data_IF_200059874735
#
_entry.id   IF_200059874735
#
_cell.length_a   1.000
_cell.length_b   1.000
_cell.length_c   1.000
_cell.angle_alpha   90.00
_cell.angle_beta   90.00
_cell.angle_gamma   90.00
#
_symmetry.space_group_name_H-M   'P 1'
#
loop_
_entity.id
_entity.type
_entity.pdbx_description
1 polymer ?
#
# COMPACT_ATOMS: atom_id res chain seq x y z
N UNK A 1 -2.00 -3.96 -7.57
CA UNK A 1 -0.44 -2.74 -7.98
C UNK A 1 0.90 -4.10 -7.82
N UNK A 2 0.96 -4.12 -6.65
CA UNK A 2 2.42 -4.95 -5.95
C UNK A 2 1.98 -6.12 -6.55
N UNK A 3 0.95 -7.06 -6.65
CA UNK A 3 0.63 -8.40 -7.61
C UNK A 3 1.02 -8.15 -9.29
N UNK A 4 0.17 -6.84 -9.62
CA UNK A 4 0.93 -7.26 -10.97
C UNK A 4 1.92 -6.61 -11.35
N UNK A 5 2.50 -6.03 -10.75
CA UNK A 5 4.50 -5.63 -10.52
C UNK A 5 5.32 -6.90 -10.56
N UNK A 6 4.46 -7.51 -9.47
CA UNK A 6 5.20 -9.18 -8.88
C UNK A 6 5.47 -10.14 -10.04
N UNK A 7 4.16 -10.09 -10.98
CA UNK A 7 3.91 -11.19 -12.29
C UNK A 7 4.71 -10.68 -13.43
N UNK A 8 4.59 -9.39 -13.62
CA UNK A 8 5.23 -8.81 -14.39
C UNK A 8 6.71 -9.16 -14.84
N UNK A 9 6.98 -8.38 -14.05
CA UNK A 9 8.81 -8.31 -13.41
C UNK A 9 9.19 -9.72 -13.59
N UNK A 10 8.01 -11.14 -12.88
CA UNK A 10 8.82 -12.17 -12.58
C UNK A 10 8.62 -13.28 -14.16
N UNK A 11 7.90 -12.55 -15.05
CA UNK A 11 7.41 -13.54 -16.57
C UNK A 11 8.74 -12.84 -17.40
N UNK A 12 8.88 -11.52 -16.85
CA UNK A 12 9.82 -10.98 -18.04
C UNK A 12 11.28 -11.04 -17.15
N UNK A 13 11.74 -11.69 -16.04
CA UNK A 13 13.27 -12.11 -15.54
C UNK A 13 13.03 -13.45 -16.12
N UNK A 14 11.70 -13.89 -16.20
CA UNK A 14 11.83 -15.75 -17.24
C UNK A 14 11.84 -15.64 -18.87
N UNK A 15 12.08 -14.13 -19.09
CA UNK A 15 12.70 -14.48 -20.39
C UNK A 15 11.06 -14.24 -21.46
N UNK A 16 10.44 -14.29 -20.72
CA UNK A 16 8.64 -14.06 -21.35
C UNK A 16 8.30 -12.70 -22.13
N UNK A 17 7.94 -12.76 -23.78
CA UNK A 17 7.88 -11.32 -23.84
C UNK A 17 7.36 -10.29 -23.94
N UNK A 18 7.16 -9.16 -23.67
CA UNK A 18 7.07 -7.94 -22.64
C UNK A 18 5.38 -8.34 -22.85
N UNK A 19 5.11 -8.01 -24.24
CA UNK A 19 3.71 -8.11 -24.58
C UNK A 19 2.88 -9.39 -23.82
N UNK A 20 3.26 -10.49 -23.77
CA UNK A 20 2.61 -10.84 -23.47
C UNK A 20 2.77 -10.89 -21.82
N UNK A 21 3.45 -11.32 -21.28
CA UNK A 21 3.83 -10.76 -19.73
C UNK A 21 2.84 -9.82 -19.30
N UNK A 22 2.49 -7.94 -20.26
CA UNK A 22 1.09 -7.28 -19.67
C UNK A 22 0.20 -8.16 -19.71
N UNK A 23 -0.28 -8.71 -20.61
CA UNK A 23 -1.59 -9.27 -20.66
C UNK A 23 -1.83 -10.65 -19.74
N UNK A 24 -0.77 -11.36 -19.24
CA UNK A 24 -1.29 -12.03 -18.31
C UNK A 24 -0.77 -11.54 -16.89
N UNK A 25 -0.29 -10.48 -16.67
CA UNK A 25 0.38 -9.71 -15.67
C UNK A 25 -0.85 -8.77 -15.03
N UNK A 26 -2.00 -8.41 -16.72
CA UNK A 26 -3.39 -7.53 -16.10
C UNK A 26 -4.31 -8.47 -15.15
N UNK A 27 -4.51 -9.79 -15.83
CA UNK A 27 -5.39 -10.46 -14.81
C UNK A 27 -4.92 -10.50 -12.99
N UNK A 28 -4.08 -10.38 -12.82
CA UNK A 28 -3.17 -10.59 -11.57
C UNK A 28 -3.82 -9.44 -10.68
N UNK A 29 -4.14 -7.95 -11.06
CA UNK A 29 -4.44 -7.06 -10.75
C UNK A 29 -5.40 -7.14 -9.63
N UNK A 30 -6.91 -7.59 -9.40
CA UNK A 30 -7.85 -7.85 -8.91
C UNK A 30 -8.59 -6.41 -9.01
N UNK A 31 -8.45 -5.63 -9.74
CA UNK A 31 -8.97 -3.84 -10.45
C UNK A 31 -9.04 -3.89 -11.53
N UNK A 32 -10.75 -4.04 -12.03
CA UNK A 32 -10.94 -3.63 -13.51
C UNK A 32 -10.43 -2.68 -14.23
N UNK A 33 -10.34 -1.42 -13.28
CA UNK A 33 -9.48 -0.44 -14.11
C UNK A 33 -8.38 -0.21 -14.41
N UNK A 34 -7.35 -1.28 -13.26
CA UNK A 34 -5.68 -1.20 -13.42
C UNK A 34 -5.75 -2.44 -14.56
N UNK A 35 -6.50 -3.38 -14.65
CA UNK A 35 -6.76 -4.23 -15.52
C UNK A 35 -6.86 -3.74 -17.27
N UNK A 36 -7.92 -2.34 -16.96
CA UNK A 36 -8.27 -2.20 -18.27
C UNK A 36 -6.80 -1.02 -18.76
N UNK A 37 -6.12 -0.25 -17.84
CA UNK A 37 -4.86 0.38 -17.75
C UNK A 37 -3.62 -0.30 -18.36
N UNK A 38 -3.41 -1.15 -17.82
CA UNK A 38 -2.62 -2.80 -18.58
C UNK A 38 -2.66 -3.28 -19.75
N UNK A 39 -3.97 -3.57 -20.06
CA UNK A 39 -4.03 -3.34 -21.53
C UNK A 39 -4.08 -2.73 -22.65
N UNK A 40 -4.21 -1.47 -22.10
CA UNK A 40 -4.21 -0.12 -23.39
C UNK A 40 -3.01 0.23 -23.30
N UNK A 41 -1.93 -0.11 -22.19
CA UNK A 41 -0.73 -0.48 -22.14
C UNK A 41 -0.08 -1.17 -23.03
N UNK A 42 -0.33 -2.23 -23.15
CA UNK A 42 -0.08 -4.01 -23.88
C UNK A 42 -0.26 -3.25 -25.56
N UNK A 43 -1.43 -2.44 -25.65
CA UNK A 43 -2.05 -2.11 -27.00
C UNK A 43 -0.85 -1.07 -27.33
N UNK A 44 -0.60 0.23 -26.36
CA UNK A 44 0.72 1.19 -26.93
C UNK A 44 1.74 0.92 -26.95
N UNK A 45 2.76 -0.28 -26.35
CA UNK A 45 3.69 -1.59 -26.73
C UNK A 45 3.89 -1.77 -27.81
N UNK A 46 2.23 -2.17 -28.34
CA UNK A 46 2.29 -3.11 -29.79
C UNK A 46 2.03 -2.24 -30.95
N UNK A 47 2.09 -0.93 -30.51
CA UNK A 47 2.40 0.31 -31.37
C UNK A 47 3.97 1.08 -31.35
N UNK A 48 4.23 1.09 -30.83
CA UNK A 48 6.40 1.49 -30.86
C UNK A 48 6.12 2.70 -29.05
N UNK A 49 5.08 2.55 -28.59
CA UNK A 49 4.99 3.45 -27.97
C UNK A 49 5.27 3.51 -26.48
N UNK A 50 5.13 4.11 -25.72
CA UNK A 50 5.50 3.80 -24.37
C UNK A 50 4.30 3.26 -22.95
N UNK A 51 5.18 2.47 -22.50
CA UNK A 51 3.68 1.53 -21.37
C UNK A 51 3.81 2.42 -20.33
N UNK A 52 4.80 3.49 -19.65
CA UNK A 52 4.46 3.88 -18.64
C UNK A 52 3.01 5.62 -18.76
N UNK A 53 3.06 5.55 -20.27
CA UNK A 53 1.75 6.29 -20.16
C UNK A 53 0.40 6.17 -20.38
N UNK A 54 -0.30 5.09 -20.36
CA UNK A 54 -1.52 4.56 -20.18
C UNK A 54 -1.72 4.13 -18.73
N UNK A 55 -0.63 3.90 -18.23
CA UNK A 55 -0.40 3.56 -16.60
C UNK A 55 -0.44 4.95 -15.79
N UNK A 56 0.21 5.91 -16.00
CA UNK A 56 0.23 7.05 -15.85
C UNK A 56 -1.24 7.52 -15.88
N UNK A 57 -1.85 7.46 -16.72
CA UNK A 57 -3.03 8.19 -17.08
C UNK A 57 -4.08 7.98 -16.39
N UNK A 58 -3.94 6.43 -16.02
CA UNK A 58 -4.94 5.74 -14.95
C UNK A 58 -5.10 6.48 -13.11
N UNK A 59 -4.28 7.32 -13.35
CA UNK A 59 -4.00 7.50 -11.68
C UNK A 59 -4.12 6.69 -10.48
N UNK A 60 -4.42 4.96 -10.35
CA UNK A 60 -3.52 4.42 -9.62
C UNK A 60 -2.57 3.70 -9.52
N UNK A 61 -1.70 3.85 -9.69
CA UNK A 61 -0.18 4.02 -9.70
C UNK A 61 0.63 5.52 -9.05
N UNK A 62 0.59 5.29 -7.58
CA UNK A 62 1.63 6.35 -7.06
C UNK A 62 2.64 7.18 -8.17
N UNK A 63 2.61 8.37 -8.24
CA UNK A 63 3.81 9.45 -8.66
C UNK A 63 4.97 8.68 -8.59
N UNK A 64 5.49 8.45 -7.78
CA UNK A 64 6.73 7.91 -7.06
C UNK A 64 6.90 6.39 -8.19
N UNK A 65 6.46 5.51 -8.03
CA UNK A 65 5.93 4.48 -8.74
C UNK A 65 5.86 4.53 -10.14
N UNK A 66 5.37 5.28 -10.62
CA UNK A 66 5.46 5.52 -12.10
C UNK A 66 6.72 6.09 -12.50
N UNK A 67 7.30 6.38 -11.57
CA UNK A 67 8.55 7.60 -12.04
C UNK A 67 9.70 5.73 -12.22
N UNK A 68 10.15 5.36 -11.51
CA UNK A 68 10.48 4.15 -11.48
C UNK A 68 10.24 3.17 -12.63
N UNK A 69 9.17 2.97 -12.98
CA UNK A 69 8.64 2.18 -14.32
C UNK A 69 8.95 3.06 -15.28
N UNK A 70 9.01 4.46 -15.51
CA UNK A 70 9.29 4.84 -16.54
C UNK A 70 10.92 4.84 -17.02
N UNK A 71 11.92 5.39 -15.65
CA UNK A 71 13.49 4.94 -15.65
C UNK A 71 13.88 3.72 -16.62
N UNK A 72 12.69 2.70 -15.67
CA UNK A 72 12.56 0.92 -15.59
C UNK A 72 12.68 0.46 -17.45
N UNK A 73 11.59 1.18 -18.04
CA UNK A 73 11.34 1.58 -19.49
C UNK A 73 12.65 1.99 -19.91
N UNK A 74 12.67 3.18 -19.92
CA UNK A 74 14.37 4.38 -20.48
C UNK A 74 15.35 3.10 -20.86
N UNK A 75 15.70 2.52 -19.22
CA UNK A 75 17.34 1.59 -19.20
C UNK A 75 17.03 0.30 -19.72
N UNK A 76 15.80 -0.38 -20.01
CA UNK A 76 15.20 -1.48 -20.58
C UNK A 76 15.38 -2.64 -19.49
N UNK A 77 15.64 -1.94 -18.30
CA UNK A 77 15.42 -3.00 -17.01
C UNK A 77 14.21 -3.04 -16.15
N UNK A 78 12.93 -3.52 -16.77
CA UNK A 78 11.84 -3.45 -16.35
C UNK A 78 11.30 -4.78 -15.70
N UNK A 79 12.22 -6.07 -15.80
CA UNK A 79 12.24 -6.64 -15.36
C UNK A 79 12.92 -7.33 -13.93
N UNK A 80 14.15 -6.43 -13.38
CA UNK A 80 14.44 -6.09 -12.45
C UNK A 80 13.89 -5.20 -11.24
N UNK A 81 12.99 -4.09 -12.15
CA UNK A 81 12.57 -2.65 -11.54
C UNK A 81 11.27 -3.38 -10.81
N UNK A 82 10.80 -3.87 -11.71
CA UNK A 82 9.48 -4.30 -11.13
C UNK A 82 9.47 -5.26 -9.85
N UNK A 83 10.22 -6.06 -10.01
CA UNK A 83 10.18 -6.47 -8.88
C UNK A 83 10.55 -6.10 -7.48
N UNK A 84 11.28 -5.19 -7.91
CA UNK A 84 12.11 -4.09 -6.34
C UNK A 84 10.69 -3.40 -6.15
N UNK A 85 9.94 -2.59 -7.19
CA UNK A 85 8.81 -2.31 -6.79
C UNK A 85 8.00 -2.81 -5.87
N UNK A 86 7.66 -4.24 -6.25
CA UNK A 86 6.57 -5.09 -5.62
C UNK A 86 7.00 -5.28 -4.09
N UNK A 87 8.45 -5.48 -4.20
CA UNK A 87 9.11 -5.76 -2.80
C UNK A 87 9.04 -4.42 -2.20
N UNK A 88 9.21 -3.15 -2.34
CA UNK A 88 9.26 -1.90 -1.56
C UNK A 88 7.74 -1.80 -1.18
N UNK A 89 6.43 -2.00 -2.05
CA UNK A 89 5.40 -1.95 -1.38
C UNK A 89 4.81 -3.19 -0.51
N UNK A 90 4.67 -4.08 -0.85
CA UNK A 90 4.99 -5.08 0.44
C UNK A 90 5.56 -4.84 1.96
N UNK A 91 6.90 -4.53 1.00
CA UNK A 91 7.69 -3.94 2.88
C UNK A 91 6.79 -2.91 3.44
N UNK A 92 6.13 -1.33 2.48
CA UNK A 92 5.44 -0.34 2.85
C UNK A 92 4.04 -0.75 3.74
N UNK A 93 3.69 -1.90 3.46
CA UNK A 93 2.33 -2.50 3.69
C UNK A 93 2.67 -3.39 5.11
N UNK A 94 3.68 -3.96 5.37
CA UNK A 94 4.25 -4.61 6.32
C UNK A 94 4.52 -3.58 7.61
N UNK A 95 5.29 -2.66 7.36
CA UNK A 95 5.66 -1.32 8.06
C UNK A 95 4.44 -1.01 8.54
N UNK A 96 3.43 -0.18 7.88
CA UNK A 96 2.29 0.22 7.96
C UNK A 96 1.41 -0.78 9.33
N UNK A 97 1.50 -1.74 9.18
CA UNK A 97 0.77 -3.07 9.72
C UNK A 97 1.24 -3.35 11.02
N UNK A 98 2.83 -3.02 10.95
CA UNK A 98 3.90 -2.86 12.47
C UNK A 98 3.22 -2.02 13.09
N UNK A 99 3.05 -0.73 12.54
CA UNK A 99 2.75 0.65 13.05
C UNK A 99 0.96 0.80 14.01
N UNK A 100 0.17 0.27 13.23
CA UNK A 100 -0.95 -0.07 13.38
C UNK A 100 -0.47 -0.73 14.41
N UNK A 101 -0.44 -2.15 14.25
CA UNK A 101 -0.33 -3.54 15.97
C UNK A 101 0.66 -1.96 17.09
N UNK A 102 1.37 -1.51 16.89
CA UNK A 102 1.83 -0.96 18.34
C UNK A 102 1.39 0.25 18.58
N UNK A 103 0.45 0.53 18.00
CA UNK A 103 -0.41 1.97 18.61
C UNK A 103 -1.49 1.20 19.04
N UNK A 104 -2.01 -0.05 19.26
CA UNK A 104 -2.78 -0.79 20.06
C UNK A 104 -2.55 -0.86 21.68
N UNK A 105 -1.02 -0.82 21.74
CA UNK A 105 -0.47 -0.92 22.97
C UNK A 105 -1.10 0.19 24.07
N UNK A 106 -0.52 1.56 23.41
CA UNK A 106 -0.88 2.92 24.17
C UNK A 106 -2.59 2.85 24.19
N UNK A 107 -3.37 2.51 23.64
CA UNK A 107 -4.75 2.54 23.54
C UNK A 107 -4.83 1.55 24.15
N UNK A 108 -4.42 0.57 24.37
CA UNK A 108 -5.37 -0.15 25.83
C UNK A 108 -4.97 0.76 27.30
N UNK A 109 -3.73 0.99 27.14
CA UNK A 109 -3.59 1.89 28.56
C UNK A 109 -3.87 2.95 28.49
N UNK A 110 -4.51 3.90 28.02
CA UNK A 110 -5.14 4.84 27.77
C UNK A 110 -6.60 3.75 28.18
N UNK A 111 -7.03 3.63 28.08
CA UNK A 111 -8.39 2.78 27.96
C UNK A 111 -8.45 2.05 29.66
N UNK A 112 -7.87 1.29 30.12
CA UNK A 112 -7.49 1.10 31.45
C UNK A 112 -7.04 2.09 32.00
N UNK A 113 -6.43 2.93 31.78
CA UNK A 113 -5.80 4.18 32.76
C UNK A 113 -7.58 5.38 32.75
N UNK A 114 -8.31 5.59 31.94
CA UNK A 114 -9.21 6.40 31.52
C UNK A 114 -10.49 5.59 32.81
N UNK A 115 -10.42 4.10 32.98
CA UNK A 115 -11.53 3.28 33.43
C UNK A 115 -11.17 3.21 35.41
N UNK A 116 -10.27 3.40 35.32
CA UNK A 116 -9.24 3.21 36.51
C UNK A 116 -10.01 4.29 37.48
N UNK A 117 -9.27 5.79 36.51
CA UNK A 117 -9.44 6.96 36.92
C UNK A 117 -10.70 7.62 36.97
N UNK A 118 -12.21 6.81 36.39
CA UNK A 118 -13.21 6.93 36.65
C UNK A 118 -13.42 6.88 37.61
N UNK A 119 -13.88 5.34 37.76
CA UNK A 119 -13.78 4.85 39.71
C UNK A 119 -12.95 5.73 40.42
N UNK A 120 -12.23 6.09 40.50
CA UNK A 120 -11.11 6.95 42.05
C UNK A 120 -12.27 8.05 41.88
N UNK A 121 -12.46 8.89 40.84
CA UNK A 121 -13.41 10.09 41.08
C UNK A 121 -14.65 9.62 41.64
N UNK A 122 -14.90 8.97 40.75
CA UNK A 122 -16.17 8.38 41.44
C UNK A 122 -16.71 7.98 43.37
N UNK A 123 -15.51 7.30 43.50
CA UNK A 123 -15.34 7.31 44.91
C UNK A 123 -14.94 8.31 45.96
N UNK A 124 -13.85 9.38 45.70
CA UNK A 124 -12.91 10.28 46.37
C UNK A 124 -14.44 11.60 46.06
N UNK A 125 -14.84 11.83 45.09
CA UNK A 125 -15.87 12.93 45.35
C UNK A 125 -17.01 13.15 45.96
N UNK A 126 -17.54 11.93 46.66
CA UNK A 126 -18.51 12.03 47.98
C UNK A 126 -17.78 12.32 48.93
N UNK A 127 -16.56 11.64 49.25
CA UNK A 127 -15.67 11.37 50.12
C UNK A 127 -15.76 13.31 50.88
N UNK A 128 -14.76 13.92 49.63
CA UNK A 128 -14.70 15.23 49.88
C UNK A 128 -16.24 16.08 49.74
N UNK A 129 -17.37 15.77 49.51
CA UNK A 129 -18.50 16.23 49.83
C UNK A 129 -18.80 16.00 51.39
N UNK A 130 -19.03 15.12 51.56
CA UNK A 130 -18.99 14.82 52.97
C UNK A 130 -18.25 15.06 54.13
N UNK A 131 -17.00 15.27 53.94
CA UNK A 131 -15.77 16.58 54.88
C UNK A 131 -15.91 17.40 54.26
N UNK A 132 -16.31 18.22 53.58
CA UNK A 132 -16.67 19.62 53.52
C UNK A 132 -18.27 20.26 54.46
N UNK A 133 -19.30 18.88 54.58
CA UNK A 133 -20.40 18.96 55.23
C UNK A 133 -20.39 19.07 56.77
N UNK A 134 -19.44 18.33 57.75
CA UNK A 134 -18.86 18.50 58.85
C UNK A 134 -18.01 19.41 59.26
N UNK A 135 -17.76 20.01 58.81
CA UNK A 135 -16.93 21.30 58.91
C UNK A 135 -17.48 22.65 59.36
#
# INVERSE_FOLDING_TARGET
VSRACRVLGTLLRNGVPLLKSLKISSGSTGNRLLEEAMLKSAENVTAGDSLSKPLSASGLIPPQIMAMIRVAEESNSLDEVLVKIADRIDNRIERRLEVLVKLIEPLMLILIGSMVMFVILGVLLPVFDLNSSVG
#
